data_IF_842498872587
#
_entry.id   IF_842498872587
#
_cell.length_a   1.000
_cell.length_b   1.000
_cell.length_c   1.000
_cell.angle_alpha   90.00
_cell.angle_beta   90.00
_cell.angle_gamma   90.00
#
_symmetry.space_group_name_H-M   'P 1'
#
loop_
_entity.id
_entity.type
_entity.pdbx_description
1 polymer ?
#
# COMPACT_ATOMS: atom_id res chain seq x y z
N UNK A 1 -54.63 -27.53 -3.04
CA UNK A 1 -53.19 -28.43 -3.18
C UNK A 1 -51.96 -27.34 -3.39
N UNK A 2 -52.02 -27.09 -2.58
CA UNK A 2 -50.47 -26.03 -2.44
C UNK A 2 -49.11 -26.97 -2.23
N UNK A 3 -48.16 -27.06 -3.02
CA UNK A 3 -46.71 -27.98 -3.11
C UNK A 3 -46.33 -27.23 -2.53
N UNK A 4 -46.24 -27.31 -1.07
CA UNK A 4 -44.76 -27.20 -0.13
C UNK A 4 -43.31 -27.37 -0.60
N UNK A 5 -42.44 -26.68 -1.29
CA UNK A 5 -41.18 -26.71 -1.53
C UNK A 5 -40.68 -26.87 -0.45
N UNK A 6 -39.87 -27.87 -0.20
CA UNK A 6 -39.30 -28.32 0.31
C UNK A 6 -37.97 -27.80 0.59
N UNK A 7 -37.40 -27.05 1.72
CA UNK A 7 -36.48 -26.63 1.80
C UNK A 7 -35.74 -27.25 1.61
N UNK A 8 -34.45 -27.03 0.68
CA UNK A 8 -32.73 -27.99 -0.06
C UNK A 8 -31.86 -27.73 1.74
N UNK A 9 -31.90 -29.53 2.22
CA UNK A 9 -31.11 -29.25 3.11
C UNK A 9 -29.85 -29.67 2.50
N UNK A 10 -28.74 -28.92 3.51
CA UNK A 10 -27.28 -29.40 2.74
C UNK A 10 -27.15 -30.66 3.38
N UNK A 11 -26.33 -31.35 2.21
CA UNK A 11 -26.24 -32.85 1.08
C UNK A 11 -24.88 -33.14 1.20
N UNK A 12 -24.31 -33.94 1.33
CA UNK A 12 -23.52 -35.00 0.86
C UNK A 12 -23.62 -35.03 -0.89
N UNK A 13 -22.80 -34.39 -1.96
CA UNK A 13 -23.15 -34.73 -3.50
C UNK A 13 -21.88 -35.13 -3.86
N UNK A 14 -22.17 -36.56 -4.62
CA UNK A 14 -20.79 -36.78 -4.99
C UNK A 14 -21.03 -36.96 -6.91
N UNK A 15 -19.62 -36.74 -7.23
CA UNK A 15 -18.87 -36.28 -8.49
C UNK A 15 -18.58 -37.47 -9.35
N UNK A 16 -18.72 -37.66 -10.51
CA UNK A 16 -17.76 -38.67 -11.31
C UNK A 16 -16.83 -37.57 -12.35
N UNK A 17 -15.57 -38.31 -12.16
CA UNK A 17 -14.66 -37.42 -12.80
C UNK A 17 -15.35 -36.70 -14.39
N UNK A 18 -14.97 -35.33 -14.43
CA UNK A 18 -15.55 -34.69 -15.44
C UNK A 18 -17.16 -34.42 -15.83
N UNK A 19 -17.66 -34.60 -14.46
CA UNK A 19 -19.03 -34.25 -14.23
C UNK A 19 -18.71 -32.41 -13.59
N UNK A 20 -19.79 -31.84 -13.99
CA UNK A 20 -19.93 -30.12 -14.07
C UNK A 20 -20.77 -29.93 -12.66
N UNK A 21 -20.30 -29.32 -11.77
CA UNK A 21 -20.88 -29.15 -10.45
C UNK A 21 -22.36 -27.98 -11.03
N UNK A 22 -21.65 -26.76 -11.71
CA UNK A 22 -22.57 -26.44 -11.80
C UNK A 22 -22.01 -25.22 -12.81
N UNK A 23 -22.61 -24.28 -13.88
CA UNK A 23 -21.98 -23.37 -15.11
C UNK A 23 -21.73 -21.95 -14.58
N UNK A 24 -21.02 -21.45 -15.04
CA UNK A 24 -20.58 -19.74 -15.17
C UNK A 24 -22.57 -19.30 -15.93
N UNK A 25 -22.42 -17.87 -14.70
CA UNK A 25 -23.53 -16.99 -15.06
C UNK A 25 -25.39 -17.61 -14.46
N UNK A 26 -24.77 -19.04 -14.02
CA UNK A 26 -26.01 -19.85 -13.58
C UNK A 26 -26.54 -19.36 -12.00
N UNK A 27 -27.83 -19.49 -11.67
CA UNK A 27 -28.27 -18.53 -10.40
C UNK A 27 -28.05 -19.79 -9.62
N UNK A 28 -27.08 -19.11 -8.50
CA UNK A 28 -27.08 -19.64 -7.25
C UNK A 28 -27.86 -19.81 -5.92
N UNK A 29 -27.94 -20.88 -5.54
CA UNK A 29 -28.64 -20.64 -4.00
C UNK A 29 -27.73 -21.57 -2.94
N UNK A 30 -26.58 -21.95 -3.10
CA UNK A 30 -25.45 -22.71 -2.54
C UNK A 30 -24.24 -22.56 -2.74
N UNK A 31 -23.35 -22.78 -1.78
CA UNK A 31 -21.96 -23.10 -2.07
C UNK A 31 -21.51 -24.64 -1.48
N UNK A 32 -20.32 -24.60 -1.87
CA UNK A 32 -19.63 -26.06 -1.68
C UNK A 32 -18.37 -26.13 -0.79
N UNK A 33 -18.43 -27.14 -0.10
CA UNK A 33 -16.74 -27.61 0.28
C UNK A 33 -16.51 -29.15 -0.16
N UNK A 34 -15.37 -29.18 -0.32
CA UNK A 34 -14.85 -29.95 -1.13
C UNK A 34 -14.50 -31.29 -0.23
N UNK A 35 -15.16 -32.23 0.11
CA UNK A 35 -14.65 -33.03 1.21
C UNK A 35 -13.16 -33.80 1.21
N UNK A 36 -13.16 -34.48 -0.60
CA UNK A 36 -12.20 -35.39 -0.71
C UNK A 36 -12.45 -35.24 -2.94
N UNK A 37 -11.38 -35.25 -3.94
CA UNK A 37 -10.98 -35.10 -4.74
C UNK A 37 -10.33 -33.85 -5.51
N UNK A 38 -10.95 -33.10 -6.66
CA UNK A 38 -10.58 -32.16 -6.96
C UNK A 38 -11.49 -31.59 -8.04
N UNK A 39 -11.32 -30.27 -8.21
CA UNK A 39 -12.45 -29.66 -8.94
C UNK A 39 -11.42 -28.04 -9.95
N UNK A 40 -11.83 -28.72 -11.25
CA UNK A 40 -11.61 -27.46 -11.42
C UNK A 40 -12.56 -26.10 -12.11
N UNK A 41 -12.08 -25.00 -12.11
CA UNK A 41 -12.84 -23.92 -11.89
C UNK A 41 -12.21 -23.14 -13.79
N UNK A 42 -12.97 -22.92 -14.68
CA UNK A 42 -12.98 -22.07 -16.16
C UNK A 42 -14.21 -21.62 -16.29
N UNK A 43 -13.66 -20.90 -17.28
CA UNK A 43 -14.99 -19.65 -18.27
C UNK A 43 -14.82 -20.38 -19.33
N UNK A 44 -15.80 -20.66 -20.37
CA UNK A 44 -16.17 -20.55 -21.80
C UNK A 44 -15.73 -19.65 -22.82
N UNK A 45 -14.44 -19.54 -23.38
CA UNK A 45 -13.91 -18.29 -24.20
C UNK A 45 -13.81 -19.50 -25.65
N UNK A 46 -14.95 -18.96 -26.61
CA UNK A 46 -15.07 -19.54 -28.28
C UNK A 46 -15.28 -20.79 -28.06
N UNK A 47 -14.63 -21.56 -28.82
CA UNK A 47 -14.47 -23.12 -28.84
C UNK A 47 -14.01 -24.00 -28.03
N UNK A 48 -13.98 -22.96 -27.31
CA UNK A 48 -12.59 -23.88 -25.68
C UNK A 48 -12.88 -23.51 -24.58
N UNK A 49 -12.32 -23.28 -23.19
CA UNK A 49 -12.37 -22.71 -22.18
C UNK A 49 -10.95 -21.93 -21.67
N UNK A 50 -10.68 -20.86 -20.86
CA UNK A 50 -9.81 -20.79 -20.13
C UNK A 50 -9.76 -21.74 -18.65
N UNK A 51 -9.32 -22.22 -18.24
CA UNK A 51 -8.58 -22.68 -16.91
C UNK A 51 -8.58 -21.63 -15.93
N UNK A 52 -9.16 -21.43 -15.12
CA UNK A 52 -9.02 -20.35 -13.55
C UNK A 52 -8.40 -21.10 -12.39
N UNK A 53 -8.60 -21.90 -12.02
CA UNK A 53 -7.84 -22.33 -11.16
C UNK A 53 -8.27 -24.25 -10.99
N UNK A 54 -7.57 -24.73 -10.18
CA UNK A 54 -8.27 -26.29 -9.45
C UNK A 54 -8.07 -26.20 -8.30
N UNK A 55 -8.76 -26.70 -7.52
CA UNK A 55 -9.34 -26.25 -6.00
C UNK A 55 -9.09 -27.92 -5.89
N UNK A 56 -8.44 -28.39 -4.30
CA UNK A 56 -8.69 -29.61 -3.85
C UNK A 56 -9.65 -29.48 -2.49
N UNK A 57 -9.29 -31.04 -1.76
CA UNK A 57 -10.26 -31.09 -0.36
C UNK A 57 -9.58 -30.00 0.45
N UNK A 58 -10.52 -29.22 1.21
CA UNK A 58 -10.68 -28.67 2.37
C UNK A 58 -11.10 -27.23 1.74
N UNK A 59 -11.28 -27.05 0.47
CA UNK A 59 -11.59 -25.51 -0.09
C UNK A 59 -12.87 -25.55 -0.35
N UNK A 60 -12.92 -23.95 -0.45
CA UNK A 60 -14.79 -24.05 -0.41
C UNK A 60 -14.80 -22.94 -2.00
N UNK A 61 -15.67 -23.19 -2.49
CA UNK A 61 -16.59 -22.85 -3.89
C UNK A 61 -17.41 -22.57 -4.18
N UNK A 62 -18.11 -21.32 -4.91
CA UNK A 62 -18.94 -20.76 -5.37
C UNK A 62 -19.89 -19.93 -3.85
N UNK A 63 -18.89 -19.85 -3.12
CA UNK A 63 -19.26 -18.54 -1.98
C UNK A 63 -19.20 -17.05 -2.56
N UNK A 64 -18.97 -16.79 -3.09
CA UNK A 64 -18.61 -15.56 -4.17
C UNK A 64 -19.88 -15.27 -4.44
N UNK A 65 -21.37 -15.94 -5.21
CA UNK A 65 -22.49 -15.88 -5.22
C UNK A 65 -23.17 -15.60 -4.03
N UNK A 66 -23.02 -15.54 -2.50
CA UNK A 66 -23.57 -15.57 -1.62
C UNK A 66 -23.21 -13.43 -1.22
N UNK A 67 -22.34 -13.74 -1.22
CA UNK A 67 -21.37 -12.48 -0.65
C UNK A 67 -22.17 -10.85 -1.99
N UNK A 68 -22.67 -11.45 -3.26
CA UNK A 68 -21.95 -10.19 -4.01
C UNK A 68 -23.51 -9.88 -4.26
N UNK A 69 -24.12 -8.94 -3.85
CA UNK A 69 -25.25 -8.25 -3.99
C UNK A 69 -25.14 -7.56 -5.03
N UNK A 70 -24.49 -7.39 -6.25
CA UNK A 70 -24.76 -6.53 -7.44
C UNK A 70 -24.49 -7.61 -8.43
N UNK A 71 -23.60 -8.72 -8.70
CA UNK A 71 -23.81 -9.78 -8.89
C UNK A 71 -25.38 -10.75 -9.44
N UNK A 72 -25.93 -10.33 -9.05
CA UNK A 72 -27.29 -11.43 -8.59
C UNK A 72 -27.72 -12.77 -7.99
N UNK A 73 -26.60 -12.75 -7.29
CA UNK A 73 -26.38 -14.24 -6.86
C UNK A 73 -25.94 -15.38 -8.03
N UNK A 74 -25.18 -14.65 -8.93
CA UNK A 74 -24.91 -15.53 -10.29
C UNK A 74 -23.69 -16.43 -9.82
N UNK A 75 -23.21 -17.32 -10.46
CA UNK A 75 -21.84 -18.33 -11.12
C UNK A 75 -21.11 -17.34 -11.07
N UNK A 76 -20.07 -17.21 -10.73
CA UNK A 76 -18.84 -16.66 -11.26
C UNK A 76 -17.84 -16.86 -12.21
N UNK A 77 -17.69 -18.28 -12.83
CA UNK A 77 -17.44 -19.12 -13.44
C UNK A 77 -17.81 -20.79 -13.32
N UNK A 78 -17.53 -21.79 -14.27
CA UNK A 78 -18.04 -22.90 -14.51
C UNK A 78 -17.10 -24.18 -13.74
N UNK A 79 -18.01 -24.66 -12.71
CA UNK A 79 -16.96 -25.84 -12.32
C UNK A 79 -16.90 -27.44 -12.53
N UNK A 80 -16.13 -28.08 -12.60
CA UNK A 80 -16.40 -29.59 -13.05
C UNK A 80 -15.37 -30.03 -12.23
N UNK A 81 -15.57 -31.86 -11.92
CA UNK A 81 -14.54 -33.04 -11.13
C UNK A 81 -14.00 -33.07 -12.15
N UNK A 82 -12.85 -33.17 -11.58
CA UNK A 82 -11.36 -33.75 -12.65
C UNK A 82 -11.03 -35.10 -12.42
N UNK A 83 -11.21 -35.34 -10.90
CA UNK A 83 -11.03 -36.96 -10.39
C UNK A 83 -13.05 -37.07 -9.64
N UNK A 84 -13.02 -38.34 -8.99
CA UNK A 84 -14.42 -39.04 -8.03
C UNK A 84 -13.96 -37.86 -6.99
N UNK A 85 -14.88 -37.10 -7.03
CA UNK A 85 -14.88 -35.74 -5.59
C UNK A 85 -15.87 -35.98 -4.81
N UNK A 86 -16.02 -35.71 -3.43
CA UNK A 86 -17.23 -35.58 -2.94
C UNK A 86 -17.35 -33.60 -2.54
N UNK A 87 -18.28 -33.57 -1.92
CA UNK A 87 -18.58 -31.81 -2.05
C UNK A 87 -20.09 -31.84 -1.10
N UNK A 88 -19.51 -30.86 -0.07
CA UNK A 88 -20.88 -30.69 1.23
C UNK A 88 -21.44 -29.68 0.06
N UNK A 89 -22.77 -29.82 -0.16
CA UNK A 89 -23.41 -28.35 -0.47
C UNK A 89 -24.33 -27.54 0.73
N UNK A 90 -24.38 -26.43 0.73
CA UNK A 90 -24.37 -25.76 1.73
C UNK A 90 -25.43 -24.39 1.04
N UNK A 91 -26.53 -24.49 1.51
CA UNK A 91 -27.40 -23.72 0.89
C UNK A 91 -27.39 -22.50 1.27
N UNK A 92 -27.90 -21.53 0.90
CA UNK A 92 -27.36 -20.19 1.37
C UNK A 92 -27.97 -19.48 2.47
N UNK A 93 -29.23 -20.23 2.67
CA UNK A 93 -30.34 -20.23 4.05
C UNK A 93 -29.61 -21.08 5.26
N UNK A 94 -29.24 -21.81 5.01
CA UNK A 94 -28.19 -22.65 5.92
C UNK A 94 -26.92 -21.68 6.38
N UNK A 95 -26.22 -21.08 5.34
CA UNK A 95 -25.25 -20.52 5.89
C UNK A 95 -25.41 -19.28 6.41
N UNK A 96 -26.49 -18.44 5.87
CA UNK A 96 -26.98 -17.16 6.23
C UNK A 96 -27.76 -17.17 7.54
N UNK A 97 -27.86 -18.67 8.27
CA UNK A 97 -28.34 -18.82 9.42
C UNK A 97 -27.05 -18.86 10.30
N UNK A 98 -26.15 -20.09 9.85
CA UNK A 98 -24.89 -19.58 10.70
C UNK A 98 -24.18 -18.60 11.03
N UNK A 99 -24.36 -17.50 9.94
CA UNK A 99 -23.82 -16.30 9.98
C UNK A 99 -24.25 -15.52 10.49
N UNK A 100 -25.22 -15.70 10.80
CA UNK A 100 -26.09 -14.58 11.51
C UNK A 100 -25.83 -14.99 13.64
N UNK A 101 -25.22 -16.34 13.43
CA UNK A 101 -24.69 -17.25 15.06
C UNK A 101 -23.79 -16.03 15.47
N UNK A 102 -22.84 -15.92 14.58
CA UNK A 102 -21.75 -15.47 14.70
C UNK A 102 -21.85 -14.28 15.11
N UNK A 103 -20.81 -13.42 15.59
CA UNK A 103 -20.81 -11.69 16.97
C UNK A 103 -20.36 -10.79 15.86
N UNK A 104 -21.52 -10.25 15.68
CA UNK A 104 -21.48 -8.88 14.63
C UNK A 104 -20.20 -8.36 13.95
N UNK A 105 -18.24 -8.22 14.39
CA UNK A 105 -17.70 -7.54 13.84
C UNK A 105 -16.83 -9.23 13.32
N UNK A 106 -17.35 -10.40 13.67
CA UNK A 106 -16.74 -11.73 12.80
C UNK A 106 -17.45 -11.32 11.15
N UNK A 107 -18.95 -11.31 11.24
CA UNK A 107 -19.78 -10.90 9.97
C UNK A 107 -18.93 -9.93 9.07
N UNK A 108 -18.51 -8.43 10.21
CA UNK A 108 -18.34 -7.50 9.20
C UNK A 108 -16.72 -8.14 8.86
N UNK A 109 -15.62 -8.36 9.47
CA UNK A 109 -14.75 -8.65 8.94
C UNK A 109 -14.96 -9.84 7.64
N UNK A 110 -15.36 -10.56 7.86
CA UNK A 110 -15.72 -11.51 6.57
C UNK A 110 -16.56 -11.01 5.36
N UNK A 111 -16.89 -10.07 5.69
CA UNK A 111 -17.54 -9.09 4.70
C UNK A 111 -17.10 -8.15 4.19
N UNK A 112 -15.86 -7.92 4.59
CA UNK A 112 -14.80 -6.70 4.46
C UNK A 112 -13.80 -7.68 3.31
N UNK A 113 -13.12 -8.54 4.03
CA UNK A 113 -12.68 -9.70 2.78
C UNK A 113 -13.23 -9.71 2.08
N UNK A 114 -14.16 -10.34 1.66
CA UNK A 114 -14.64 -10.80 0.67
C UNK A 114 -15.24 -9.86 -0.42
N UNK A 115 -15.71 -8.15 0.22
CA UNK A 115 -15.18 -7.13 -0.60
C UNK A 115 -14.32 -6.88 -1.01
N UNK A 116 -12.81 -6.94 -0.05
CA UNK A 116 -11.78 -6.55 -0.89
C UNK A 116 -10.79 -7.54 -1.33
N UNK A 117 -11.20 -8.49 -1.78
CA UNK A 117 -10.55 -9.65 -2.92
C UNK A 117 -11.36 -9.51 -3.89
N UNK A 118 -12.64 -9.36 -3.70
CA UNK A 118 -13.26 -8.77 -5.30
C UNK A 118 -12.70 -7.96 -6.13
N UNK A 119 -12.93 -6.39 -4.73
CA UNK A 119 -12.25 -5.20 -5.68
C UNK A 119 -10.54 -5.55 -6.28
N UNK A 120 -10.03 -6.22 -5.92
CA UNK A 120 -8.71 -6.81 -6.36
C UNK A 120 -8.83 -7.58 -7.00
N UNK A 121 -9.56 -8.58 -7.34
CA UNK A 121 -9.81 -9.27 -8.79
C UNK A 121 -10.00 -8.57 -10.11
N UNK A 122 -11.36 -7.76 -9.48
CA UNK A 122 -11.89 -7.03 -10.51
C UNK A 122 -10.88 -5.81 -11.21
N UNK A 123 -9.68 -5.40 -10.58
CA UNK A 123 -9.12 -4.63 -10.41
C UNK A 123 -7.56 -5.15 -11.22
N UNK A 124 -7.06 -6.53 -11.21
CA UNK A 124 -6.71 -6.77 -11.70
C UNK A 124 -6.85 -7.66 -13.09
N UNK A 125 -8.09 -7.51 -12.98
CA UNK A 125 -8.77 -8.62 -14.61
C UNK A 125 -8.81 -6.69 -15.32
N UNK A 126 -9.47 -5.65 -14.77
CA UNK A 126 -9.14 -4.39 -15.59
C UNK A 126 -7.66 -4.02 -15.62
N UNK A 127 -6.75 -4.69 -15.24
CA UNK A 127 -5.18 -4.04 -15.58
C UNK A 127 -4.78 -5.17 -16.36
N UNK A 128 -5.40 -6.25 -16.55
CA UNK A 128 -5.27 -7.58 -17.51
C UNK A 128 -5.80 -7.42 -18.96
N UNK A 129 -6.85 -6.21 -18.84
CA UNK A 129 -7.43 -5.88 -20.39
C UNK A 129 -7.10 -4.52 -20.54
N UNK A 130 -6.13 -3.21 -19.79
CA UNK A 130 -5.82 -2.15 -20.46
C UNK A 130 -4.44 -2.96 -19.89
N UNK A 131 -3.28 -3.95 -19.84
CA UNK A 131 -1.92 -3.69 -20.08
C UNK A 131 -1.33 -3.67 -21.11
N UNK A 132 -2.23 -2.75 -22.28
CA UNK A 132 -1.64 -1.88 -23.24
C UNK A 132 -2.13 -0.35 -22.84
N UNK A 133 -1.52 -0.46 -21.48
CA UNK A 133 -1.21 0.72 -21.04
C UNK A 133 -0.16 1.55 -21.87
N UNK A 134 0.52 1.66 -22.98
CA UNK A 134 1.10 2.26 -23.49
C UNK A 134 0.84 3.33 -23.33
N UNK A 135 1.32 4.37 -22.58
CA UNK A 135 1.44 6.01 -22.63
C UNK A 135 1.95 6.09 -24.13
N UNK A 136 0.94 6.64 -25.13
CA UNK A 136 0.67 6.52 -26.81
C UNK A 136 1.19 7.76 -26.74
N UNK A 137 2.20 8.94 -26.05
CA UNK A 137 2.61 10.27 -25.97
C UNK A 137 3.51 10.36 -26.59
N UNK A 138 4.76 9.37 -25.42
CA UNK A 138 6.16 9.39 -25.07
C UNK A 138 6.90 8.46 -25.44
N UNK A 139 6.82 7.36 -25.98
CA UNK A 139 7.46 6.30 -26.05
C UNK A 139 8.78 5.42 -25.23
N UNK A 140 8.61 6.25 -23.57
CA UNK A 140 9.58 6.14 -22.50
C UNK A 140 8.74 4.61 -21.93
N UNK A 141 9.55 3.78 -22.02
CA UNK A 141 9.40 2.67 -21.08
C UNK A 141 9.48 3.59 -19.25
N UNK A 142 8.59 3.26 -18.81
CA UNK A 142 8.75 3.39 -17.21
C UNK A 142 9.62 2.28 -16.75
N UNK A 143 11.26 2.66 -16.20
CA UNK A 143 11.46 1.85 -15.85
C UNK A 143 11.01 1.01 -14.55
N UNK A 144 11.73 -0.47 -13.94
CA UNK A 144 11.38 -0.97 -13.15
C UNK A 144 11.40 -0.37 -12.07
N UNK A 145 9.94 -0.17 -11.22
CA UNK A 145 10.01 0.71 -10.38
C UNK A 145 9.57 0.02 -8.81
N UNK A 146 10.59 -0.12 -8.22
CA UNK A 146 10.67 -1.45 -6.74
C UNK A 146 9.15 -0.55 -5.74
N UNK A 147 9.57 0.72 -5.19
CA UNK A 147 8.30 0.96 -5.09
C UNK A 147 7.12 2.02 -5.69
N UNK A 148 5.90 1.00 -6.13
CA UNK A 148 4.84 2.04 -6.69
C UNK A 148 4.10 3.51 -5.58
N UNK A 149 4.03 4.31 -6.05
CA UNK A 149 2.87 5.38 -4.96
C UNK A 149 2.04 4.34 -4.15
N UNK A 150 0.86 2.97 -4.55
CA UNK A 150 0.14 2.09 -3.78
C UNK A 150 1.15 1.65 -3.08
N UNK A 151 1.91 1.15 -3.04
CA UNK A 151 3.28 0.33 -2.36
C UNK A 151 3.27 1.21 -0.79
N UNK A 152 4.13 2.34 -1.16
CA UNK A 152 4.43 3.35 0.12
C UNK A 152 3.00 3.41 0.70
N UNK A 153 1.81 3.98 0.05
CA UNK A 153 0.61 4.37 0.47
C UNK A 153 0.21 3.19 1.40
N UNK A 154 0.00 2.12 1.20
CA UNK A 154 -0.44 0.79 1.96
C UNK A 154 0.76 0.37 3.18
N UNK A 155 1.60 0.49 3.01
CA UNK A 155 2.67 0.23 3.92
C UNK A 155 2.89 1.55 4.99
N UNK A 156 2.96 2.50 4.68
CA UNK A 156 2.70 3.40 5.90
C UNK A 156 1.61 3.46 6.34
N UNK A 157 0.51 3.25 5.65
CA UNK A 157 -1.08 3.25 5.98
C UNK A 157 -1.06 1.95 7.29
N UNK A 158 -0.51 0.83 6.76
CA UNK A 158 -0.20 -0.48 7.61
C UNK A 158 0.44 -0.36 9.32
N UNK A 159 1.76 0.42 9.08
CA UNK A 159 2.37 0.50 9.95
C UNK A 159 1.63 1.40 10.97
N UNK A 160 0.94 2.54 10.54
CA UNK A 160 0.29 3.41 11.21
C UNK A 160 -0.62 2.96 11.81
N UNK A 161 -1.35 2.03 11.12
CA UNK A 161 -2.57 1.32 11.77
C UNK A 161 -1.56 -0.17 12.81
N UNK A 162 -1.05 -0.38 12.29
CA UNK A 162 -0.77 -1.65 13.39
C UNK A 162 0.16 -1.12 14.72
N UNK A 163 0.70 -0.11 14.64
CA UNK A 163 1.21 0.09 15.55
C UNK A 163 0.68 1.23 16.66
N UNK A 164 -0.33 1.45 15.39
CA UNK A 164 -1.16 2.88 16.65
C UNK A 164 -2.46 1.51 17.66
N UNK A 165 -2.83 0.32 16.97
CA UNK A 165 -3.43 -0.76 17.56
C UNK A 165 -3.04 -1.50 18.51
N UNK A 166 -1.49 -2.27 18.22
CA UNK A 166 -0.76 -3.43 19.29
C UNK A 166 0.26 -2.67 20.06
N UNK A 167 1.09 -1.29 19.09
CA UNK A 167 1.71 -0.94 19.86
C UNK A 167 2.43 -0.79 21.25
N UNK A 168 3.18 -0.77 22.13
CA UNK A 168 3.60 -0.61 23.74
C UNK A 168 4.26 0.66 23.79
N UNK A 169 3.61 1.56 24.32
CA UNK A 169 4.42 2.37 24.96
C UNK A 169 5.97 2.26 25.28
N UNK A 170 7.06 3.43 24.98
CA UNK A 170 8.59 2.81 25.06
C UNK A 170 8.77 4.57 25.28
N UNK A 171 10.10 4.74 26.11
CA UNK A 171 10.91 5.54 25.92
C UNK A 171 11.31 6.54 24.68
N UNK A 172 11.03 5.83 23.79
CA UNK A 172 11.85 6.33 22.84
C UNK A 172 10.47 6.31 21.27
N UNK A 173 9.42 5.95 21.73
CA UNK A 173 8.63 5.52 21.07
C UNK A 173 7.23 5.14 21.15
N UNK A 174 6.72 4.57 20.28
CA UNK A 174 6.15 3.30 20.35
C UNK A 174 5.87 2.08 19.84
N UNK A 175 7.07 0.82 20.29
CA UNK A 175 7.63 -0.25 20.23
C UNK A 175 6.13 -1.56 19.76
N UNK A 176 6.73 -2.21 18.84
CA UNK A 176 6.01 -3.50 18.18
C UNK A 176 7.34 -3.97 18.09
N UNK A 177 6.57 -5.71 18.04
CA UNK A 177 7.06 -6.85 17.88
C UNK A 177 7.21 -6.91 16.49
N UNK A 178 8.21 -7.59 15.15
CA UNK A 178 7.69 -8.03 14.42
C UNK A 178 6.93 -8.59 13.70
N UNK A 179 7.07 -10.24 14.06
CA UNK A 179 6.02 -11.00 14.25
C UNK A 179 4.64 -10.39 14.39
N UNK A 180 4.04 -9.19 15.20
CA UNK A 180 2.90 -8.56 14.94
C UNK A 180 2.84 -7.58 13.76
N UNK A 181 3.86 -6.96 13.32
CA UNK A 181 3.88 -6.12 11.83
C UNK A 181 3.69 -7.42 11.42
N UNK A 182 4.37 -8.50 10.90
CA UNK A 182 4.25 -9.59 9.62
C UNK A 182 3.18 -10.00 9.94
N UNK A 183 2.03 -10.37 10.74
CA UNK A 183 1.01 -10.47 10.96
C UNK A 183 -0.19 -10.15 9.98
N UNK A 184 0.16 -8.83 10.45
CA UNK A 184 -0.57 -7.40 9.64
C UNK A 184 -0.69 -7.43 8.04
N UNK A 185 0.95 -7.01 7.98
CA UNK A 185 1.56 -6.44 6.37
C UNK A 185 1.42 -7.74 5.76
N UNK A 186 1.92 -8.78 6.00
CA UNK A 186 2.19 -9.89 4.99
C UNK A 186 0.57 -10.74 4.97
N UNK A 187 0.77 -11.29 6.30
CA UNK A 187 -0.16 -12.03 6.04
C UNK A 187 -1.85 -11.58 5.54
N UNK A 188 -2.48 -10.59 6.40
CA UNK A 188 -3.91 -9.62 6.31
C UNK A 188 -3.56 -9.05 4.88
N UNK A 189 -2.99 -8.13 4.51
CA UNK A 189 -2.68 -7.35 4.06
C UNK A 189 -2.42 -7.29 2.30
N UNK A 190 -1.26 -8.69 2.46
CA UNK A 190 -0.50 -8.97 1.31
C UNK A 190 0.49 -8.29 0.54
N UNK A 191 1.45 -7.17 1.73
CA UNK A 191 2.63 -6.77 1.58
C UNK A 191 3.46 -7.59 1.07
N UNK A 192 4.46 -7.49 0.13
CA UNK A 192 6.17 -8.01 -0.21
C UNK A 192 6.39 -8.05 1.18
N UNK A 193 7.17 -9.04 1.42
CA UNK A 193 8.37 -8.76 3.00
C UNK A 193 9.47 -7.83 2.23
N UNK A 194 9.86 -8.37 0.98
CA UNK A 194 11.06 -7.06 0.67
C UNK A 194 10.82 -5.49 0.68
N UNK A 195 9.24 -5.33 0.65
CA UNK A 195 9.15 -3.85 0.58
C UNK A 195 8.74 -3.86 1.84
N UNK A 196 8.32 -4.15 2.66
CA UNK A 196 8.13 -3.95 4.15
C UNK A 196 10.00 -3.93 4.61
N UNK A 197 10.76 -4.25 4.44
CA UNK A 197 12.28 -4.07 4.95
C UNK A 197 12.60 -3.32 4.19
N UNK A 198 12.59 -2.78 3.03
CA UNK A 198 13.05 -1.52 2.39
C UNK A 198 12.19 -0.15 3.26
N UNK A 199 11.29 -0.69 3.36
CA UNK A 199 10.37 0.83 3.74
C UNK A 199 10.90 1.13 5.31
N UNK A 200 11.10 -0.29 5.69
CA UNK A 200 11.99 0.26 7.33
C UNK A 200 13.40 0.71 7.29
N UNK A 201 13.77 0.22 6.36
CA UNK A 201 15.23 0.96 6.17
C UNK A 201 15.17 2.47 5.36
N UNK A 202 14.19 2.98 4.79
CA UNK A 202 13.46 4.24 4.45
C UNK A 202 13.36 4.85 5.77
N UNK A 203 12.63 4.13 6.55
CA UNK A 203 11.96 5.02 7.80
C UNK A 203 13.04 5.43 8.97
N UNK A 204 14.19 4.47 9.15
CA UNK A 204 15.03 4.26 9.84
C UNK A 204 16.04 5.91 9.17
N UNK A 205 16.29 5.86 7.89
CA UNK A 205 17.34 6.82 7.99
C UNK A 205 16.45 8.26 7.89
N UNK A 206 15.67 8.62 7.16
CA UNK A 206 14.99 9.52 7.67
C UNK A 206 14.49 10.29 9.34
N UNK A 207 14.68 8.77 10.28
CA UNK A 207 14.66 8.98 11.72
C UNK A 207 13.49 8.63 12.18
N UNK A 208 12.56 8.18 12.05
CA UNK A 208 10.89 8.09 12.48
C UNK A 208 11.12 6.28 12.45
N UNK A 209 11.91 5.24 12.39
CA UNK A 209 11.97 4.05 13.04
C UNK A 209 13.16 3.60 13.33
N UNK A 210 13.66 2.77 14.54
CA UNK A 210 14.46 2.41 15.07
C UNK A 210 14.11 0.69 15.65
N UNK A 211 15.54 0.06 15.40
CA UNK A 211 14.84 -1.22 16.02
C UNK A 211 16.14 -1.32 17.51
N UNK A 212 15.07 -2.17 18.57
CA UNK A 212 15.51 -3.02 20.05
C UNK A 212 15.70 -4.51 19.83
N UNK A 213 16.28 -4.85 20.45
CA UNK A 213 16.20 -6.21 20.99
C UNK A 213 15.33 -6.87 21.22
N UNK A 214 14.77 -7.94 21.39
CA UNK A 214 14.15 -9.03 22.18
C UNK A 214 14.82 -9.41 23.14
N UNK A 215 13.80 -10.08 23.58
CA UNK A 215 14.56 -11.17 24.68
C UNK A 215 15.27 -12.21 24.14
N UNK A 216 15.69 -12.59 23.39
CA UNK A 216 16.42 -13.43 22.94
C UNK A 216 17.76 -12.76 22.08
N UNK A 217 17.30 -11.25 21.97
CA UNK A 217 19.09 -10.00 21.85
C UNK A 217 18.81 -10.22 20.01
N UNK A 218 17.59 -9.96 19.66
CA UNK A 218 17.64 -9.96 18.09
C UNK A 218 16.71 -9.35 18.26
N UNK A 219 17.32 -8.26 16.58
CA UNK A 219 16.76 -7.14 16.29
C UNK A 219 15.10 -6.98 15.92
N UNK A 220 14.13 -7.47 16.72
CA UNK A 220 12.85 -7.80 16.19
C UNK A 220 11.72 -7.09 16.84
N UNK A 221 12.36 -5.89 17.74
CA UNK A 221 10.81 -4.66 18.41
C UNK A 221 11.51 -3.59 17.47
N UNK A 222 10.42 -3.16 16.86
CA UNK A 222 10.40 -2.21 15.95
C UNK A 222 9.93 -0.82 16.73
N UNK A 223 10.19 0.29 16.89
CA UNK A 223 9.83 1.33 17.56
C UNK A 223 9.80 2.68 16.58
N UNK A 224 8.62 3.23 16.17
CA UNK A 224 7.78 4.45 16.05
C UNK A 224 8.85 5.20 16.96
N UNK A 225 9.21 6.27 17.29
CA UNK A 225 9.51 7.62 17.43
C UNK A 225 8.15 8.31 17.79
N UNK A 226 7.22 8.82 16.57
CA UNK A 226 6.50 9.74 16.51
C UNK A 226 5.69 8.95 15.07
N UNK A 227 4.12 8.53 15.86
CA UNK A 227 2.98 8.00 14.97
C UNK A 227 2.57 9.31 14.32
N UNK A 228 2.77 10.32 14.78
CA UNK A 228 2.38 11.59 14.11
C UNK A 228 3.30 11.76 12.80
N UNK A 229 4.55 11.75 12.73
CA UNK A 229 5.34 11.86 11.55
C UNK A 229 5.11 11.01 10.66
N UNK A 230 4.72 9.66 10.91
CA UNK A 230 4.09 8.48 10.24
C UNK A 230 3.19 8.72 9.33
N UNK A 231 1.60 9.26 10.09
CA UNK A 231 0.76 10.01 9.82
C UNK A 231 0.65 10.60 8.65
N UNK A 232 1.38 11.63 9.21
CA UNK A 232 1.70 12.94 8.27
C UNK A 232 2.21 12.76 6.79
N UNK A 233 3.44 11.86 6.40
CA UNK A 233 3.93 11.37 5.45
C UNK A 233 2.71 10.29 4.68
N UNK A 234 1.86 9.12 5.15
CA UNK A 234 0.73 8.94 4.70
C UNK A 234 -0.20 9.14 4.34
N UNK A 235 -0.55 10.47 5.15
CA UNK A 235 -1.88 11.33 4.29
C UNK A 235 -0.69 12.35 3.07
N UNK A 236 0.08 12.80 3.06
CA UNK A 236 1.04 13.46 2.31
C UNK A 236 0.95 12.67 0.81
N UNK A 237 1.63 11.22 0.65
CA UNK A 237 1.44 10.61 -0.27
C UNK A 237 0.33 9.90 -0.76
N UNK A 238 -0.63 10.09 -0.22
CA UNK A 238 -2.17 9.69 -0.47
C UNK A 238 -3.00 10.76 -1.30
N UNK A 239 -2.31 12.16 -0.61
CA UNK A 239 -2.66 13.22 -1.24
C UNK A 239 -1.91 13.15 -2.79
N UNK A 240 -0.92 13.55 -2.68
CA UNK A 240 0.54 13.33 -3.83
C UNK A 240 -0.31 12.45 -4.87
N UNK A 241 -1.02 11.37 -4.70
CA UNK A 241 -1.16 10.72 -5.64
C UNK A 241 -2.15 10.66 -6.48
N UNK A 242 -3.19 11.68 -5.95
CA UNK A 242 -4.31 12.18 -7.09
C UNK A 242 -3.88 13.45 -7.42
N UNK A 243 -2.92 14.15 -7.40
CA UNK A 243 -2.14 15.40 -8.27
C UNK A 243 -1.71 14.91 -9.87
N UNK A 244 -1.92 16.26 -9.96
CA UNK A 244 -1.77 16.24 -11.72
C UNK A 244 0.50 16.09 -11.87
N UNK A 245 0.56 15.46 -12.74
CA UNK A 245 2.62 15.45 -12.20
C UNK A 245 3.07 16.59 -12.56
N UNK A 246 2.45 17.89 -12.70
CA UNK A 246 2.95 19.10 -12.94
C UNK A 246 2.61 19.93 -11.27
N UNK A 247 1.96 19.41 -10.70
CA UNK A 247 1.69 20.06 -8.99
C UNK A 247 2.20 18.98 -8.16
N UNK A 248 3.32 17.63 -8.10
CA UNK A 248 3.38 16.90 -7.25
C UNK A 248 4.64 17.33 -6.96
N UNK A 249 5.09 17.55 -5.68
CA UNK A 249 6.23 17.72 -4.96
C UNK A 249 7.62 17.20 -5.65
N UNK A 250 8.12 17.93 -6.11
CA UNK A 250 9.66 17.72 -6.76
C UNK A 250 11.01 18.45 -6.40
N UNK A 251 11.68 18.01 -5.58
CA UNK A 251 13.04 18.77 -4.81
C UNK A 251 13.98 18.00 -5.30
N UNK A 252 14.90 18.20 -5.92
CA UNK A 252 16.22 17.14 -6.40
C UNK A 252 16.33 17.34 -4.79
N UNK A 253 17.98 16.34 -5.10
CA UNK A 253 18.42 15.79 -3.84
C UNK A 253 19.34 16.76 -3.36
N UNK A 254 20.28 17.75 -4.32
CA UNK A 254 20.71 18.56 -3.74
C UNK A 254 20.30 20.32 -3.35
N UNK A 255 19.33 20.62 -3.96
CA UNK A 255 17.97 21.38 -3.33
C UNK A 255 17.75 20.68 -1.83
N UNK A 256 17.47 19.58 -1.68
CA UNK A 256 17.26 18.88 0.28
C UNK A 256 18.62 18.92 0.89
N UNK A 257 19.85 18.84 0.49
CA UNK A 257 20.80 19.07 1.00
C UNK A 257 21.26 20.36 1.53
N UNK A 258 20.79 21.23 0.86
CA UNK A 258 20.48 22.91 0.76
C UNK A 258 19.85 23.44 2.10
N UNK A 259 18.21 23.02 1.74
CA UNK A 259 17.27 23.07 2.76
C UNK A 259 17.25 22.51 3.80
N UNK A 260 17.86 21.42 4.42
CA UNK A 260 18.29 20.83 5.42
C UNK A 260 19.39 21.78 6.12
N UNK A 261 20.91 22.05 5.85
CA UNK A 261 21.61 23.27 5.91
C UNK A 261 20.95 24.56 6.57
N UNK A 262 20.07 25.47 5.71
CA UNK A 262 19.00 26.06 6.16
C UNK A 262 18.18 26.09 7.53
N UNK A 263 17.26 24.79 7.06
CA UNK A 263 16.80 24.57 8.29
C UNK A 263 17.25 24.18 9.51
N UNK A 264 18.91 23.77 9.41
CA UNK A 264 19.48 23.88 11.11
C UNK A 264 20.14 25.29 11.76
N UNK A 265 19.94 25.92 10.41
CA UNK A 265 20.09 27.63 11.11
C UNK A 265 18.76 28.07 11.95
N UNK A 266 17.85 27.82 11.60
CA UNK A 266 16.51 28.82 11.43
C UNK A 266 15.55 27.88 12.46
N UNK A 267 15.96 26.55 13.22
CA UNK A 267 15.04 25.69 13.91
C UNK A 267 14.59 26.69 15.44
N UNK A 268 15.62 27.33 15.61
CA UNK A 268 15.46 28.58 16.57
C UNK A 268 14.72 29.85 16.66
N UNK A 269 14.36 29.83 15.63
CA UNK A 269 13.94 31.23 14.74
C UNK A 269 12.39 31.11 14.23
N UNK A 270 10.82 30.80 15.02
CA UNK A 270 10.38 30.59 14.50
C UNK A 270 9.58 32.30 13.89
N UNK A 271 9.48 32.04 12.81
CA UNK A 271 8.17 32.97 12.33
C UNK A 271 6.70 32.36 11.69
N UNK A 272 5.98 33.22 10.88
CA UNK A 272 4.66 33.09 11.12
C UNK A 272 5.28 32.35 8.98
N UNK A 273 3.31 31.84 8.93
CA UNK A 273 3.21 31.39 7.68
C UNK A 273 3.76 32.52 6.87
N UNK A 274 3.55 33.89 7.20
CA UNK A 274 3.45 35.20 5.36
C UNK A 274 4.47 35.82 5.81
N UNK A 275 5.48 35.49 6.88
CA UNK A 275 7.10 35.88 7.09
C UNK A 275 7.97 35.17 6.56
N UNK A 276 9.04 36.07 6.15
CA UNK A 276 10.03 34.81 5.31
C UNK A 276 11.21 35.60 6.51
N UNK A 277 11.92 34.19 7.29
CA UNK A 277 13.14 34.99 7.47
C UNK A 277 14.13 34.76 6.60
N UNK A 278 15.14 35.60 7.15
CA UNK A 278 16.34 36.02 5.83
C UNK A 278 17.44 35.24 6.85
N UNK A 279 17.70 34.46 6.08
CA UNK A 279 18.94 33.26 6.66
C UNK A 279 20.09 34.03 5.76
N UNK A 280 21.45 33.98 6.11
CA UNK A 280 22.64 33.75 5.59
C UNK A 280 23.50 33.06 5.14
N UNK A 281 23.62 33.04 3.55
CA UNK A 281 24.59 31.64 2.93
C UNK A 281 25.74 31.52 2.47
N UNK A 282 26.26 32.72 2.55
CA UNK A 282 27.58 32.94 2.02
C UNK A 282 28.80 31.96 2.37
N UNK A 283 28.45 31.75 4.10
CA UNK A 283 29.86 30.40 4.57
C UNK A 283 29.36 28.87 3.75
N UNK A 284 28.06 28.69 3.76
CA UNK A 284 27.61 27.35 3.71
C UNK A 284 27.99 27.41 1.89
N UNK A 285 28.10 28.20 1.11
CA UNK A 285 28.65 27.88 -0.55
C UNK A 285 29.95 28.09 -0.21
N UNK A 286 30.56 28.37 0.58
CA UNK A 286 32.44 28.53 0.78
C UNK A 286 32.63 27.39 1.31
N UNK A 287 32.01 27.22 2.22
CA UNK A 287 32.55 25.42 2.83
C UNK A 287 31.92 24.15 1.94
N UNK A 288 30.81 24.31 1.11
CA UNK A 288 30.52 23.42 0.04
C UNK A 288 31.59 23.30 -0.93
N UNK A 289 31.96 24.55 -1.76
CA UNK A 289 33.00 24.78 -2.71
C UNK A 289 34.48 24.38 -2.03
N UNK A 290 34.84 24.64 -0.78
CA UNK A 290 35.68 24.31 -0.13
C UNK A 290 36.16 22.35 -0.15
N UNK A 291 34.81 21.98 -0.13
CA UNK A 291 34.16 20.55 -0.10
C UNK A 291 34.34 19.55 -1.33
N UNK A 292 34.49 20.57 -2.35
CA UNK A 292 33.82 20.05 -3.77
C UNK A 292 32.76 19.61 -4.13
N UNK A 293 31.86 20.32 -3.28
CA UNK A 293 30.36 20.14 -3.58
C UNK A 293 29.84 20.65 -4.92
N UNK A 294 28.91 19.92 -5.29
CA UNK A 294 28.29 21.45 -6.57
C UNK A 294 26.75 21.25 -6.12
N UNK A 295 26.60 21.77 -4.54
CA UNK A 295 25.66 22.85 -4.11
C UNK A 295 25.67 24.33 -4.35
N UNK A 296 24.68 25.03 -5.06
CA UNK A 296 24.70 26.50 -5.08
C UNK A 296 23.23 26.67 -5.08
N UNK A 297 22.83 27.94 -5.49
CA UNK A 297 21.91 28.60 -5.49
C UNK A 297 21.37 28.14 -6.52
N UNK A 298 21.44 27.46 -7.67
CA UNK A 298 20.84 27.57 -8.69
C UNK A 298 19.26 26.34 -8.14
N UNK A 299 20.06 25.71 -7.47
CA UNK A 299 19.81 24.31 -6.92
C UNK A 299 18.24 24.54 -6.21
N UNK A 300 17.99 26.10 -5.71
CA UNK A 300 16.89 26.33 -4.94
C UNK A 300 15.63 26.67 -5.96
N UNK A 301 15.82 26.61 -7.09
CA UNK A 301 14.61 26.71 -8.21
C UNK A 301 13.49 25.73 -7.95
N UNK A 302 13.52 24.41 -7.91
CA UNK A 302 12.68 23.89 -7.04
C UNK A 302 11.66 24.61 -5.95
N UNK A 303 12.38 24.69 -5.16
CA UNK A 303 12.03 24.71 -3.69
C UNK A 303 11.39 26.18 -3.51
N UNK A 304 11.74 27.12 -4.80
CA UNK A 304 10.81 28.35 -4.98
C UNK A 304 9.79 27.98 -5.71
N UNK A 305 9.13 26.88 -6.66
CA UNK A 305 8.67 27.10 -7.14
C UNK A 305 7.23 26.68 -6.15
N UNK A 306 7.88 25.72 -4.84
CA UNK A 306 6.73 26.01 -3.80
C UNK A 306 6.75 26.80 -2.99
N UNK A 307 7.00 27.68 -2.83
CA UNK A 307 7.54 28.66 -1.94
C UNK A 307 7.63 28.88 -0.74
N UNK A 308 9.01 27.82 -0.72
CA UNK A 308 9.98 27.40 0.40
C UNK A 308 10.76 28.40 0.78
N UNK A 309 11.49 28.91 -0.34
CA UNK A 309 12.39 30.18 -0.32
C UNK A 309 12.25 31.17 -1.26
N UNK A 310 12.66 32.24 -0.52
CA UNK A 310 12.05 33.45 -1.75
C UNK A 310 13.21 34.07 -2.53
N UNK A 311 13.72 35.18 -2.33
CA UNK A 311 14.76 36.10 -3.45
C UNK A 311 15.88 35.92 -2.68
N UNK A 312 17.04 35.88 -3.24
CA UNK A 312 18.27 36.10 -2.65
C UNK A 312 19.04 37.47 -2.20
N UNK A 313 19.10 37.83 -1.20
CA UNK A 313 19.59 39.03 -0.63
C UNK A 313 20.83 39.86 -0.92
N UNK A 314 21.33 40.65 -1.61
CA UNK A 314 23.07 40.99 -1.05
C UNK A 314 22.83 41.75 0.37
N UNK A 315 23.32 41.57 1.27
CA UNK A 315 23.62 42.32 2.49
C UNK A 315 25.22 43.11 1.75
N UNK A 316 25.09 44.17 3.33
CA UNK A 316 26.50 44.66 2.95
C UNK A 316 27.77 43.85 3.37
N UNK A 317 29.07 44.76 2.44
CA UNK A 317 29.99 43.19 2.27
C UNK A 317 30.37 42.50 1.53
N UNK A 318 29.09 42.32 0.48
CA UNK A 318 28.84 41.26 -0.70
C UNK A 318 28.34 39.79 -0.36
N UNK A 319 27.94 39.79 1.05
CA UNK A 319 27.30 38.61 1.92
C UNK A 319 25.85 38.41 1.11
N UNK A 320 25.57 37.15 1.00
CA UNK A 320 24.45 36.71 0.47
C UNK A 320 23.38 36.12 1.59
N UNK A 321 21.99 36.57 1.45
CA UNK A 321 21.38 35.97 2.65
C UNK A 321 19.72 35.25 1.33
N UNK A 322 19.32 34.42 2.32
CA UNK A 322 18.29 33.65 1.71
C UNK A 322 16.76 34.09 2.51
N UNK A 323 16.03 34.20 1.17
CA UNK A 323 14.44 34.33 2.23
C UNK A 323 14.14 32.98 2.59
N UNK A 324 13.60 32.64 3.70
CA UNK A 324 13.41 31.42 3.75
C UNK A 324 11.42 31.45 4.67
N UNK A 325 11.04 30.50 4.22
CA UNK A 325 9.49 30.55 4.62
C UNK A 325 9.40 29.27 5.92
N UNK A 326 9.76 29.64 7.02
CA UNK A 326 9.96 28.54 8.18
C UNK A 326 8.84 27.77 8.51
N UNK A 327 7.72 28.17 8.41
CA UNK A 327 6.73 26.87 8.34
C UNK A 327 6.52 25.80 7.15
N UNK A 328 6.42 26.68 6.09
CA UNK A 328 6.56 25.99 4.70
C UNK A 328 7.59 25.01 5.00
N UNK A 329 8.88 24.82 5.55
CA UNK A 329 9.71 24.65 5.27
C UNK A 329 10.24 23.43 6.06
N UNK A 330 9.37 23.70 7.38
CA UNK A 330 9.16 22.57 8.33
C UNK A 330 8.02 21.64 8.44
N UNK A 331 7.06 22.25 7.39
CA UNK A 331 6.10 21.39 6.82
C UNK A 331 6.46 20.34 6.13
N UNK A 332 7.55 20.88 5.23
CA UNK A 332 7.95 19.67 3.99
C UNK A 332 9.09 19.21 3.61
N UNK A 333 9.73 19.52 4.65
CA UNK A 333 11.13 19.12 5.15
C UNK A 333 11.23 17.89 4.89
N UNK A 334 10.43 17.44 6.36
CA UNK A 334 10.10 15.85 6.25
C UNK A 334 9.57 14.89 5.18
N UNK A 335 8.72 15.70 4.43
CA UNK A 335 8.18 14.89 3.10
C UNK A 335 9.05 14.73 2.19
N UNK A 336 10.52 15.88 2.14
CA UNK A 336 10.90 15.58 0.92
C UNK A 336 12.14 14.88 1.49
N UNK A 337 12.27 14.76 2.64
CA UNK A 337 13.65 13.61 2.80
C UNK A 337 13.07 12.26 2.57
N UNK A 338 11.82 11.99 3.06
CA UNK A 338 11.48 10.89 2.75
C UNK A 338 10.95 10.97 1.68
N UNK A 339 10.84 11.27 0.50
CA UNK A 339 10.38 11.07 -0.90
C UNK A 339 11.67 10.67 -1.34
N UNK A 340 13.13 11.68 -1.39
CA UNK A 340 13.39 11.71 -2.16
C UNK A 340 14.60 9.93 -1.92
N UNK A 341 14.89 9.70 -0.42
CA UNK A 341 15.17 8.57 -0.03
C UNK A 341 14.23 7.59 -0.57
N UNK A 342 12.78 7.48 -0.81
CA UNK A 342 12.19 6.26 -1.55
C UNK A 342 12.66 6.42 -2.73
N UNK A 343 13.11 7.56 -3.87
CA UNK A 343 13.70 7.53 -5.25
C UNK A 343 14.66 6.61 -5.51
N UNK A 344 15.98 7.14 -4.26
CA UNK A 344 16.96 6.31 -4.06
C UNK A 344 17.12 5.03 -4.00
N UNK A 345 15.64 4.25 -2.94
CA UNK A 345 15.60 2.83 -2.88
C UNK A 345 15.29 2.83 -4.21
N UNK A 346 14.76 3.40 -5.16
CA UNK A 346 14.08 2.55 -6.45
C UNK A 346 14.99 2.58 -7.02
N UNK A 347 15.94 3.84 -7.28
CA UNK A 347 17.22 3.90 -8.57
C UNK A 347 18.22 2.56 -8.36
N UNK A 348 18.65 2.07 -6.51
CA UNK A 348 19.44 1.50 -6.12
C UNK A 348 18.81 -0.32 -6.27
N UNK A 349 17.37 -0.64 -6.16
CA UNK A 349 16.53 -1.90 -6.77
C UNK A 349 16.85 -2.00 -8.18
N UNK A 350 16.76 -0.81 -9.15
CA UNK A 350 16.45 -0.97 -10.37
C UNK A 350 18.03 -1.54 -11.27
N UNK A 351 19.30 -1.14 -10.45
CA UNK A 351 20.14 -1.39 -10.47
C UNK A 351 21.03 -0.55 -12.00
N UNK A 352 20.56 0.76 -11.07
CA UNK A 352 21.18 2.10 -12.16
C UNK A 352 21.59 2.86 -11.13
N UNK A 353 22.72 1.86 -10.56
CA UNK A 353 23.74 2.37 -9.84
C UNK A 353 25.27 2.93 -10.75
#
# INVERSE_FOLDING_TARGET
MSDKKAGAKSGLRKLNPGEVLFNDGEKANSLYIIQNGQLRLYKPKGKGFIEIAVLRAGEVIGEMAYFDSDGGGKRSCSAAAMVSSEVIEISFTAFAKTMSGLNPWFKTIINTLANRLRTTNSRVKELESNSTSVNYSTGKHSGYEFFKSSDIIKILGSFFLVFKSHGEENTSGVALHRKTLDLYCKEIFGIIESKIDEMAIVLQDVGILSFENDKDGQPKIWVINSLERLRALFIFYNTEKYLTDDKKLRISKKCQIFLERVWERIQSQPNTDTALTEVGVSDMLEAWKEKHMHVNLDHLQDARNYGIVGEVIVQDAGKLSLEVNYQKLKKQLPNIQFMNRVNEANEQKAGNA
#
